data_IF_383050074248
#
_entry.id   IF_383050074248
#
_cell.length_a   1.000
_cell.length_b   1.000
_cell.length_c   1.000
_cell.angle_alpha   90.00
_cell.angle_beta   90.00
_cell.angle_gamma   90.00
#
_symmetry.space_group_name_H-M   'P 1'
#
loop_
_entity.id
_entity.type
_entity.pdbx_description
1 polymer ?
#
# COMPACT_ATOMS: atom_id res chain seq x y z
N UNK A 1 6.52 -9.42 -29.99
CA UNK A 1 5.96 -8.73 -31.06
C UNK A 1 5.56 -7.08 -30.87
N UNK A 2 5.74 -6.68 -31.70
CA UNK A 2 5.22 -5.41 -31.84
C UNK A 2 3.84 -5.40 -31.49
N UNK A 3 2.89 -6.23 -31.45
CA UNK A 3 1.60 -5.90 -30.90
C UNK A 3 1.62 -6.16 -29.68
N UNK A 4 2.56 -6.68 -29.06
CA UNK A 4 2.90 -7.35 -27.79
C UNK A 4 3.76 -5.52 -26.51
N UNK A 5 4.64 -5.03 -27.74
CA UNK A 5 5.14 -4.04 -27.14
C UNK A 5 3.99 -2.79 -26.77
N UNK A 6 3.25 -3.44 -28.14
CA UNK A 6 1.73 -1.59 -27.87
C UNK A 6 0.65 -2.13 -26.95
N UNK A 7 0.41 -3.82 -26.72
CA UNK A 7 -0.27 -4.09 -25.25
C UNK A 7 0.49 -3.78 -24.21
N UNK A 8 1.51 -3.84 -24.00
CA UNK A 8 2.13 -3.53 -22.81
C UNK A 8 1.95 -2.26 -22.05
N UNK A 9 2.77 -1.31 -23.19
CA UNK A 9 2.78 0.01 -23.42
C UNK A 9 1.06 0.71 -22.88
N UNK A 10 0.06 0.06 -22.95
CA UNK A 10 -1.34 0.81 -23.39
C UNK A 10 -1.45 0.00 -21.70
N UNK A 11 -1.05 -1.04 -21.26
CA UNK A 11 -1.50 -1.96 -19.74
C UNK A 11 -0.72 -0.53 -18.64
N UNK A 12 0.51 -0.38 -19.13
CA UNK A 12 1.16 -0.05 -17.94
C UNK A 12 0.99 1.93 -18.40
N UNK A 13 0.09 2.46 -19.49
CA UNK A 13 -0.52 3.75 -19.01
C UNK A 13 -1.73 3.86 -18.52
N UNK A 14 -2.65 2.74 -18.89
CA UNK A 14 -3.52 2.64 -17.79
C UNK A 14 -3.99 2.25 -16.39
N UNK A 15 -2.58 1.31 -16.08
CA UNK A 15 -2.09 0.76 -14.72
C UNK A 15 -2.06 2.39 -13.96
N UNK A 16 -1.26 3.30 -14.69
CA UNK A 16 -0.40 5.09 -13.64
C UNK A 16 -1.98 6.15 -13.61
N UNK A 17 -2.34 5.60 -14.53
CA UNK A 17 -3.74 6.28 -14.96
C UNK A 17 -4.68 6.56 -13.75
N UNK A 18 -5.37 5.30 -14.00
CA UNK A 18 -6.37 3.99 -12.64
C UNK A 18 -5.61 4.35 -11.45
N UNK A 19 -4.46 4.48 -11.28
CA UNK A 19 -3.90 4.75 -9.77
C UNK A 19 -3.56 5.57 -9.39
N UNK A 20 -3.46 6.50 -10.14
CA UNK A 20 -3.28 8.25 -10.02
C UNK A 20 -5.01 8.86 -9.64
N UNK A 21 -5.70 8.76 -10.61
CA UNK A 21 -6.90 8.99 -10.21
C UNK A 21 -8.01 8.41 -8.59
N UNK A 22 -7.59 6.60 -8.56
CA UNK A 22 -8.04 6.21 -7.69
C UNK A 22 -7.42 6.41 -5.95
N UNK A 23 -6.48 7.12 -6.00
CA UNK A 23 -5.94 7.67 -5.17
C UNK A 23 -5.57 8.84 -4.85
N UNK A 24 -6.40 9.76 -5.72
CA UNK A 24 -6.67 11.45 -5.37
C UNK A 24 -7.98 11.21 -4.98
N UNK A 25 -8.75 10.01 -5.31
CA UNK A 25 -10.40 9.99 -5.08
C UNK A 25 -10.17 9.88 -3.46
N UNK A 26 -9.04 8.58 -2.85
CA UNK A 26 -8.94 8.15 -1.74
C UNK A 26 -9.05 9.13 -1.00
N UNK A 27 -7.92 9.99 -1.00
CA UNK A 27 -7.08 11.13 -0.47
C UNK A 27 -7.85 12.03 -0.33
N UNK A 28 -9.42 12.45 -1.01
CA UNK A 28 -10.45 13.60 -0.69
C UNK A 28 -11.68 13.10 -0.52
N UNK A 29 -11.56 11.43 -0.11
CA UNK A 29 -12.71 10.68 1.02
C UNK A 29 -12.19 11.74 2.73
N UNK A 30 -13.19 12.30 3.22
CA UNK A 30 -13.44 12.80 4.14
C UNK A 30 -12.91 11.83 5.31
N UNK A 31 -12.99 10.82 5.36
CA UNK A 31 -12.76 9.72 5.88
C UNK A 31 -11.32 9.28 6.37
N UNK A 32 -10.75 9.38 5.01
CA UNK A 32 -9.19 9.16 4.44
C UNK A 32 -8.45 9.88 5.05
N UNK A 33 -9.11 11.64 4.22
CA UNK A 33 -8.29 13.07 4.58
C UNK A 33 -8.38 13.32 6.08
N UNK A 34 -9.15 13.22 7.02
CA UNK A 34 -9.08 13.60 8.38
C UNK A 34 -8.01 12.47 9.38
N UNK A 35 -7.73 11.49 8.45
CA UNK A 35 -6.61 10.57 9.38
C UNK A 35 -5.03 10.99 8.91
N UNK A 36 -4.97 12.01 7.73
CA UNK A 36 -3.81 12.46 7.31
C UNK A 36 -3.14 13.66 7.82
N UNK A 37 -2.23 13.79 8.32
CA UNK A 37 -1.70 14.91 8.70
C UNK A 37 -1.53 15.97 7.16
N UNK A 38 -1.70 17.03 7.95
CA UNK A 38 -1.83 18.18 6.49
C UNK A 38 -0.25 18.37 5.01
N UNK A 39 0.80 17.76 5.87
CA UNK A 39 1.79 17.79 5.53
C UNK A 39 2.01 16.20 4.40
N UNK A 40 1.44 15.16 5.05
CA UNK A 40 1.48 14.02 4.21
C UNK A 40 0.31 14.33 3.38
N UNK A 41 -0.51 14.94 3.35
CA UNK A 41 -2.15 14.99 2.49
C UNK A 41 -1.54 15.48 1.30
N UNK A 42 -0.79 17.06 1.52
CA UNK A 42 0.03 17.85 0.43
C UNK A 42 1.16 17.12 -0.07
N UNK A 43 1.65 16.26 0.26
CA UNK A 43 2.68 15.41 -0.25
C UNK A 43 1.99 14.70 -1.56
N UNK A 44 0.51 13.87 -0.96
CA UNK A 44 0.30 13.08 -1.97
C UNK A 44 -0.33 13.40 -2.81
N UNK A 45 -1.27 14.83 -2.77
CA UNK A 45 -1.28 15.71 -3.82
C UNK A 45 -0.68 15.91 -4.57
N UNK A 46 0.48 16.33 -4.36
CA UNK A 46 1.40 17.12 -5.29
C UNK A 46 1.99 16.41 -6.42
N UNK A 47 2.39 14.67 -5.72
CA UNK A 47 3.10 13.92 -6.10
C UNK A 47 1.97 13.08 -7.62
N UNK A 48 0.90 13.30 -7.13
CA UNK A 48 -0.28 12.91 -7.94
C UNK A 48 -0.93 13.58 -9.14
N UNK A 49 -0.68 14.72 -8.67
CA UNK A 49 -0.81 15.84 -10.02
C UNK A 49 0.03 16.23 -10.75
N UNK A 50 1.40 16.22 -9.94
CA UNK A 50 2.56 15.89 -10.72
C UNK A 50 3.01 14.62 -12.12
N UNK A 51 1.92 13.69 -11.58
CA UNK A 51 1.80 11.96 -12.42
C UNK A 51 0.57 12.16 -13.42
N UNK A 52 -0.49 12.79 -12.77
CA UNK A 52 -1.39 13.31 -14.06
C UNK A 52 -1.00 14.12 -15.35
N UNK A 53 0.07 15.55 -14.50
CA UNK A 53 0.71 16.45 -15.89
C UNK A 53 1.52 15.76 -16.36
N UNK A 54 2.48 14.74 -16.00
CA UNK A 54 2.97 14.04 -16.87
C UNK A 54 2.54 13.18 -17.28
N UNK A 55 1.15 12.39 -17.29
CA UNK A 55 0.49 11.67 -18.58
C UNK A 55 0.31 12.26 -19.21
N UNK A 56 -0.29 13.37 -19.15
CA UNK A 56 -1.30 14.25 -20.16
C UNK A 56 -0.08 14.46 -21.74
N UNK A 57 1.06 14.91 -20.85
CA UNK A 57 2.45 15.49 -21.64
C UNK A 57 2.90 14.41 -22.12
N UNK A 58 3.09 12.87 -22.19
CA UNK A 58 3.73 11.71 -21.71
C UNK A 58 3.31 10.51 -22.81
N UNK A 59 1.78 10.83 -23.30
CA UNK A 59 0.87 10.10 -23.53
C UNK A 59 1.33 8.95 -24.98
N UNK A 60 2.12 9.44 -25.17
CA UNK A 60 3.16 8.36 -26.32
C UNK A 60 4.44 7.55 -25.48
N UNK A 61 4.81 7.59 -24.22
CA UNK A 61 5.99 7.21 -23.47
C UNK A 61 6.59 5.57 -24.06
N UNK A 62 7.35 4.96 -23.59
CA UNK A 62 7.42 3.26 -23.50
C UNK A 62 6.55 3.19 -22.09
N UNK A 63 6.26 1.54 -22.27
CA UNK A 63 6.10 0.65 -21.08
C UNK A 63 7.21 1.00 -20.27
N UNK A 64 8.34 1.10 -19.99
CA UNK A 64 9.15 1.48 -18.85
C UNK A 64 8.67 2.88 -18.41
N UNK A 65 8.96 3.69 -19.23
CA UNK A 65 8.73 4.86 -18.63
C UNK A 65 7.66 5.12 -17.67
N UNK A 66 6.12 4.87 -17.99
CA UNK A 66 5.09 4.49 -17.70
C UNK A 66 5.02 3.98 -16.26
N UNK A 67 5.80 2.77 -16.09
CA UNK A 67 6.54 1.70 -15.35
C UNK A 67 7.34 1.93 -14.17
N UNK A 68 7.91 3.26 -14.34
CA UNK A 68 9.01 3.70 -13.33
C UNK A 68 8.13 5.04 -13.17
N UNK A 69 7.42 5.80 -13.60
CA UNK A 69 6.82 6.77 -13.44
C UNK A 69 5.30 6.04 -12.32
N UNK A 70 5.31 5.28 -12.34
CA UNK A 70 4.04 4.33 -11.36
C UNK A 70 4.73 4.16 -10.15
N UNK A 71 6.19 3.62 -10.44
CA UNK A 71 7.24 3.31 -8.98
C UNK A 71 7.09 4.35 -8.52
N UNK A 72 7.31 5.60 -8.65
CA UNK A 72 7.86 6.65 -8.32
C UNK A 72 6.42 7.35 -7.25
N UNK A 73 5.52 7.22 -7.82
CA UNK A 73 4.06 7.62 -7.31
C UNK A 73 3.41 6.77 -6.25
N UNK A 74 3.56 5.18 -6.16
CA UNK A 74 3.36 4.48 -5.32
C UNK A 74 4.53 4.02 -4.11
N UNK A 75 5.94 4.73 -4.46
CA UNK A 75 6.96 4.96 -3.43
C UNK A 75 6.55 6.14 -2.90
N UNK A 76 5.91 7.03 -2.73
CA UNK A 76 5.42 7.95 -1.96
C UNK A 76 4.36 7.77 -1.57
N UNK A 77 2.84 7.41 -2.16
CA UNK A 77 1.63 7.03 -1.48
C UNK A 77 1.51 5.66 -0.91
N UNK A 78 2.21 4.33 -1.01
CA UNK A 78 1.97 3.56 -0.16
C UNK A 78 2.34 3.57 1.22
N UNK A 79 3.75 4.49 1.60
CA UNK A 79 4.31 4.69 2.92
C UNK A 79 3.32 5.32 3.56
N UNK A 80 2.21 6.36 3.20
CA UNK A 80 1.63 7.24 3.91
C UNK A 80 0.14 6.82 4.16
N UNK A 81 0.26 5.74 3.22
CA UNK A 81 -1.19 4.96 3.51
C UNK A 81 -1.17 4.07 3.99
N UNK A 82 -0.09 3.36 4.37
CA UNK A 82 0.61 2.29 5.45
C UNK A 82 0.21 2.46 7.07
N UNK A 83 1.21 4.40 6.95
CA UNK A 83 0.92 4.70 8.83
C UNK A 83 -0.18 5.07 9.14
N UNK A 84 -1.36 5.92 7.47
CA UNK A 84 -2.57 6.11 8.23
C UNK A 84 -3.43 4.79 8.60
N UNK A 85 -3.24 3.26 7.98
CA UNK A 85 -4.08 2.24 8.74
C UNK A 85 -3.40 2.07 10.29
N UNK A 86 -2.19 2.34 9.97
CA UNK A 86 -1.48 1.67 11.66
C UNK A 86 -2.13 2.99 12.54
N UNK A 87 -1.92 4.18 12.44
CA UNK A 87 -2.73 5.26 13.14
C UNK A 87 -3.87 5.29 13.26
N UNK A 88 -4.58 4.22 12.69
CA UNK A 88 -6.16 4.26 12.78
C UNK A 88 -6.58 2.88 13.78
N UNK A 89 -5.67 2.20 13.60
CA UNK A 89 -5.38 0.78 14.92
C UNK A 89 -5.21 1.24 16.39
N UNK A 90 -5.46 2.30 16.70
CA UNK A 90 -5.16 2.69 18.03
C UNK A 90 -6.41 2.46 18.53
N UNK A 91 -6.82 0.82 19.18
CA UNK A 91 -7.59 0.77 20.12
C UNK A 91 -6.66 1.05 21.39
N UNK A 92 -7.51 1.44 22.26
CA UNK A 92 -7.10 1.47 23.69
C UNK A 92 -7.08 -0.31 24.05
N UNK A 93 -5.96 -0.84 24.36
CA UNK A 93 -6.00 -2.12 24.73
C UNK A 93 -4.37 -2.52 25.44
N UNK A 94 -3.84 -1.37 25.62
CA UNK A 94 -2.42 -2.55 26.61
C UNK A 94 -2.88 -1.59 27.89
N UNK A 95 -3.93 -1.68 28.64
CA UNK A 95 -4.37 -1.69 29.77
C UNK A 95 -4.33 -2.66 30.60
N UNK A 96 -3.04 -2.60 31.22
CA UNK A 96 -3.23 -3.22 32.80
C UNK A 96 -3.40 -5.41 33.13
N UNK A 97 -1.81 -5.67 33.00
CA UNK A 97 -1.34 -6.80 33.34
C UNK A 97 0.03 -7.08 33.66
N UNK A 98 0.16 -6.16 34.46
CA UNK A 98 1.37 -6.63 34.64
C UNK A 98 1.68 -7.12 36.64
N UNK A 99 1.32 -8.10 36.85
CA UNK A 99 1.60 -8.22 38.30
C UNK A 99 2.56 -9.71 38.46
N UNK A 100 2.99 -10.00 39.07
CA UNK A 100 4.50 -11.15 39.51
C UNK A 100 3.70 -11.96 39.26
N UNK A 101 5.10 -12.56 39.09
CA UNK A 101 6.32 -13.65 39.74
C UNK A 101 5.52 -14.83 39.68
N UNK A 102 6.34 -16.02 39.06
CA UNK A 102 7.10 -17.18 39.92
C UNK A 102 6.63 -18.36 38.76
N UNK A 103 7.62 -18.83 38.33
CA UNK A 103 7.66 -20.66 37.97
C UNK A 103 7.96 -21.50 38.71
N UNK A 104 7.96 -22.86 38.65
CA UNK A 104 8.27 -23.52 37.75
C UNK A 104 7.02 -24.74 37.57
N UNK A 105 7.47 -25.57 36.49
CA UNK A 105 7.79 -26.89 36.10
C UNK A 105 6.61 -28.23 36.24
N UNK A 106 6.69 -28.73 35.32
CA UNK A 106 6.43 -30.15 35.54
C UNK A 106 5.48 -30.62 34.00
N UNK A 107 6.32 -32.01 33.52
CA UNK A 107 5.18 -32.80 32.87
C UNK A 107 5.17 -33.33 31.09
N UNK A 108 6.23 -34.02 31.18
CA UNK A 108 6.07 -35.34 30.29
C UNK A 108 4.82 -35.45 29.47
N UNK A 109 4.84 -35.65 27.91
CA UNK A 109 3.78 -36.48 27.04
C UNK A 109 4.06 -36.44 25.96
N UNK A 110 4.62 -37.60 25.73
CA UNK A 110 4.80 -38.00 23.87
C UNK A 110 4.08 -38.49 22.88
N UNK A 111 3.81 -38.37 22.39
CA UNK A 111 3.13 -39.02 20.98
C UNK A 111 1.95 -39.02 20.50
N UNK A 112 1.34 -39.36 19.72
CA UNK A 112 2.15 -40.04 18.57
C UNK A 112 2.07 -39.13 17.02
N UNK A 113 2.62 -39.74 15.78
CA UNK A 113 1.94 -39.43 14.64
C UNK A 113 1.78 -40.49 13.55
N UNK A 114 0.22 -39.98 12.89
CA UNK A 114 -0.46 -40.83 12.33
C UNK A 114 -0.45 -40.11 10.91
N UNK A 115 0.53 -39.85 9.72
CA UNK A 115 0.19 -41.09 8.89
C UNK A 115 -0.99 -41.21 7.28
N UNK A 116 -0.23 -41.05 6.45
CA UNK A 116 -0.87 -40.73 5.27
C UNK A 116 -2.01 -41.49 4.80
N UNK A 117 -2.60 -40.66 4.32
CA UNK A 117 -4.23 -41.99 3.80
C UNK A 117 -4.27 -40.88 2.14
N UNK A 118 -3.87 -42.39 1.27
CA UNK A 118 -3.65 -42.49 -0.37
C UNK A 118 -4.84 -41.28 -0.63
#
# INVERSE_FOLDING_TARGET
>A
SEDEEHKKKVEAKNALENYAYNMRNTIKDDKIASKLDAADKKKIEDTIDEAIQWLDGNQLAEADEFEDKMKELEGICNPIIAKMYQGGAGGPDVGGGMDEDVPPAGGSGAGPKIEEVD
#
